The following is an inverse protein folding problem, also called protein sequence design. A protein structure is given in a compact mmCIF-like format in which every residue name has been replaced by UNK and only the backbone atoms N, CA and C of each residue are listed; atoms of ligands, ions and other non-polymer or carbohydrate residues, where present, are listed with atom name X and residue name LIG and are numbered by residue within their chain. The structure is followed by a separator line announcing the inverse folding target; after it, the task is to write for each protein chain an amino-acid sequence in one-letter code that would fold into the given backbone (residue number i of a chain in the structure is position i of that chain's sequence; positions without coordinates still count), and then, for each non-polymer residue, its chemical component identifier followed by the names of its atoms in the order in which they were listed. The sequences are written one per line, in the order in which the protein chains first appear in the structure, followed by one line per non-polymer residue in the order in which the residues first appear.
data_IF_833220953034
#
_entry.id   IF_833220953034
#
_cell.length_a   1.000
_cell.length_b   1.000
_cell.length_c   1.000
_cell.angle_alpha   90.00
_cell.angle_beta   90.00
_cell.angle_gamma   90.00
#
_symmetry.space_group_name_H-M   'P 1'
#
loop_
_entity.id
_entity.type
_entity.pdbx_description
1 polymer ?
#
# COMPACT_ATOMS: atom_id res chain seq x y z
N UNK A 1 -6.60 0.25 22.13
CA UNK A 1 -5.19 0.40 21.28
C UNK A 1 -4.72 1.60 21.41
N UNK A 2 -3.08 1.36 22.05
CA UNK A 2 -2.30 2.12 22.78
C UNK A 2 -0.81 2.53 21.95
N UNK A 3 -0.67 3.27 21.33
CA UNK A 3 0.14 3.36 20.68
C UNK A 3 1.22 4.00 21.44
N UNK A 4 2.42 2.97 21.01
CA UNK A 4 3.66 3.11 21.24
C UNK A 4 4.21 3.66 20.51
N UNK A 5 4.70 4.23 19.39
CA UNK A 5 5.51 4.97 18.29
C UNK A 5 4.71 5.62 17.57
N UNK A 6 4.22 7.10 17.43
CA UNK A 6 3.75 8.03 16.61
C UNK A 6 4.49 7.35 14.93
N UNK A 7 5.78 8.07 15.23
CA UNK A 7 6.69 7.79 13.67
C UNK A 7 7.46 6.60 13.37
N UNK A 8 7.32 5.46 13.48
CA UNK A 8 8.24 4.55 13.44
C UNK A 8 8.62 4.28 11.72
N UNK A 9 8.84 4.87 11.28
CA UNK A 9 9.60 4.92 10.01
C UNK A 9 8.81 5.76 8.74
N UNK A 10 9.46 6.12 7.53
CA UNK A 10 9.37 6.52 6.37
C UNK A 10 9.18 6.15 5.79
N UNK A 11 8.22 5.39 4.77
CA UNK A 11 8.05 4.84 3.67
C UNK A 11 7.85 5.75 2.29
N UNK A 12 8.64 4.86 1.41
CA UNK A 12 8.32 5.92 0.30
C UNK A 12 7.91 5.35 -0.96
N UNK A 13 7.12 5.98 -2.00
CA UNK A 13 5.47 5.85 -2.42
C UNK A 13 5.58 4.47 -3.20
N UNK A 14 6.82 3.92 -3.45
CA UNK A 14 7.27 2.44 -3.75
C UNK A 14 6.83 1.63 -3.14
N UNK A 15 7.39 1.65 -2.20
CA UNK A 15 6.81 0.45 -0.70
C UNK A 15 5.56 0.34 -0.49
N UNK A 16 5.32 1.37 -0.51
CA UNK A 16 3.37 1.88 0.21
C UNK A 16 2.52 0.97 -1.41
N UNK A 17 3.20 1.02 -2.55
CA UNK A 17 2.35 0.40 -4.11
C UNK A 17 2.94 -0.79 -3.99
N UNK A 18 3.75 -1.25 -4.13
CA UNK A 18 4.43 -2.61 -3.71
C UNK A 18 3.75 -3.44 -2.62
N UNK A 19 3.44 -2.83 -1.51
CA UNK A 19 2.72 -3.78 -0.35
C UNK A 19 1.38 -4.01 -0.54
N UNK A 20 0.86 -2.68 -1.19
CA UNK A 20 -0.94 -2.54 -1.51
C UNK A 20 -0.90 -3.10 -2.42
N UNK A 21 -0.45 -3.92 -3.63
CA UNK A 21 -0.69 -4.51 -4.82
C UNK A 21 -0.07 -5.97 -4.65
N UNK A 22 0.79 -6.33 -3.70
CA UNK A 22 0.95 -7.60 -3.31
C UNK A 22 -0.72 -8.07 -1.90
N UNK A 23 -0.92 -7.34 -1.40
CA UNK A 23 -2.40 -7.43 -0.21
C UNK A 23 -3.52 -7.71 -1.15
N UNK A 24 -3.64 -6.78 -2.46
CA UNK A 24 -4.84 -7.50 -3.01
C UNK A 24 -4.50 -8.43 -3.62
N UNK A 25 -3.54 -8.73 -4.43
CA UNK A 25 -3.29 -10.02 -5.05
C UNK A 25 -4.03 -11.81 -3.87
N UNK A 26 -3.68 -11.11 -2.76
CA UNK A 26 -4.00 -12.20 -1.60
C UNK A 26 -5.12 -12.39 -1.41
N UNK A 27 -6.00 -10.58 -1.73
CA UNK A 27 -7.06 -10.80 -1.35
C UNK A 27 -7.95 -11.41 -2.36
N UNK A 28 -7.68 -11.42 -3.38
CA UNK A 28 -8.41 -11.94 -4.93
C UNK A 28 -9.33 -12.95 -4.63
N UNK A 29 -10.58 -12.75 -5.03
CA UNK A 29 -11.62 -13.70 -4.99
C UNK A 29 -12.40 -14.05 -3.79
N UNK A 30 -11.99 -13.01 -2.59
CA UNK A 30 -12.77 -13.35 -0.85
C UNK A 30 -13.53 -12.18 -1.51
N UNK A 31 -15.07 -12.60 -0.76
CA UNK A 31 -16.06 -11.20 -0.86
C UNK A 31 -15.70 -10.62 0.39
N UNK A 32 -15.12 -9.19 0.66
CA UNK A 32 -15.59 -8.14 1.16
C UNK A 32 -16.59 -8.47 2.48
N UNK A 33 -16.52 -8.79 3.64
CA UNK A 33 -17.24 -8.21 4.92
C UNK A 33 -17.55 -6.78 4.82
N UNK A 34 -18.18 -6.39 5.70
CA UNK A 34 -18.68 -4.66 6.05
C UNK A 34 -17.56 -4.18 6.34
N UNK A 35 -16.80 -4.73 6.82
CA UNK A 35 -15.29 -4.32 7.33
C UNK A 35 -14.16 -4.19 6.63
N UNK A 36 -14.55 -5.28 5.60
CA UNK A 36 -13.21 -5.80 4.26
C UNK A 36 -13.83 -4.26 3.35
N UNK A 37 -15.10 -3.51 3.63
CA UNK A 37 -15.12 -3.16 2.02
C UNK A 37 -14.69 -1.53 2.54
N UNK A 38 -14.60 -0.88 3.39
CA UNK A 38 -13.97 0.62 3.57
C UNK A 38 -12.44 0.05 3.43
N UNK A 39 -11.93 -1.01 3.61
CA UNK A 39 -10.26 -1.25 3.27
C UNK A 39 -10.40 -1.02 1.78
N UNK A 40 -10.82 -2.12 1.19
CA UNK A 40 -10.91 -2.64 -0.62
C UNK A 40 -10.71 -1.04 -0.81
N UNK A 41 -11.87 0.16 -0.59
CA UNK A 41 -11.67 1.42 -1.27
C UNK A 41 -10.65 2.12 -0.66
N UNK A 42 -10.04 1.93 0.34
CA UNK A 42 -9.04 2.98 0.60
C UNK A 42 -7.82 2.44 -0.12
N UNK A 43 -7.21 1.02 -0.11
CA UNK A 43 -6.68 0.16 -0.74
C UNK A 43 -6.88 0.56 -2.65
N UNK A 44 -7.81 0.75 -2.94
CA UNK A 44 -8.07 0.85 -4.48
C UNK A 44 -7.85 2.41 -4.35
N UNK A 45 -8.31 3.33 -4.24
CA UNK A 45 -8.06 4.74 -4.10
C UNK A 45 -6.61 5.06 -4.37
N UNK A 46 -5.90 4.29 -3.14
CA UNK A 46 -4.42 4.79 -3.09
C UNK A 46 -3.60 4.20 -4.12
N UNK A 47 -4.05 2.90 -4.45
CA UNK A 47 -3.13 2.39 -5.39
C UNK A 47 -2.97 3.10 -6.77
N UNK A 48 -4.81 3.29 -7.39
CA UNK A 48 -4.93 3.78 -8.37
C UNK A 48 -4.34 5.41 -8.46
N UNK A 49 -4.36 6.06 -7.14
CA UNK A 49 -3.05 7.28 -6.88
C UNK A 49 -2.34 6.78 -7.44
N UNK A 50 -1.57 6.21 -6.78
CA UNK A 50 0.21 5.55 -6.92
C UNK A 50 0.53 5.32 -8.07
N UNK A 51 -0.09 4.74 -8.81
CA UNK A 51 0.05 4.25 -10.08
C UNK A 51 0.33 5.34 -10.71
N UNK A 52 -0.50 6.26 -11.01
CA UNK A 52 -0.51 7.60 -11.75
C UNK A 52 1.10 8.57 -11.18
N UNK A 53 1.81 8.13 -10.52
CA UNK A 53 2.95 9.01 -10.30
C UNK A 53 4.18 8.00 -10.06
N UNK A 54 5.60 8.95 -9.82
CA UNK A 54 6.85 8.03 -10.65
C UNK A 54 6.72 7.12 -10.02
N UNK A 55 6.41 6.42 -8.90
CA UNK A 55 6.38 5.21 -8.21
C UNK A 55 6.34 4.15 -8.69
N UNK A 56 5.31 4.31 -9.52
CA UNK A 56 4.69 3.05 -10.69
C UNK A 56 5.97 2.34 -11.47
N UNK A 57 6.97 2.99 -11.74
CA UNK A 57 8.11 2.82 -12.31
C UNK A 57 9.17 2.74 -11.46
N UNK A 58 9.47 3.34 -10.40
CA UNK A 58 10.58 3.29 -9.33
C UNK A 58 10.61 1.32 -9.06
N UNK A 59 11.66 1.43 -8.54
CA UNK A 59 12.35 -0.41 -8.42
C UNK A 59 13.00 -0.09 -6.97
N UNK A 60 13.69 -0.77 -5.89
CA UNK A 60 14.36 -1.32 -4.81
C UNK A 60 15.83 -0.68 -5.33
N UNK A 61 16.12 -0.63 -6.21
CA UNK A 61 17.99 -0.56 -7.17
C UNK A 61 17.81 0.88 -6.86
N UNK A 62 16.96 1.40 -7.52
CA UNK A 62 16.39 3.35 -7.71
C UNK A 62 16.44 3.79 -6.14
N UNK A 63 15.79 3.16 -5.74
CA UNK A 63 15.80 3.79 -4.15
C UNK A 63 16.49 2.79 -3.49
N UNK A 64 17.93 3.64 -3.22
CA UNK A 64 18.97 3.63 -1.97
C UNK A 64 18.16 3.41 -0.81
N UNK A 65 17.39 2.34 0.16
CA UNK A 65 17.04 2.12 1.62
C UNK A 65 18.35 2.14 1.96
N UNK A 66 19.11 3.47 3.18
CA UNK A 66 19.76 2.92 3.15
C UNK A 66 19.89 2.66 4.97
#
# INVERSE_FOLDING_TARGET
MQVIKDNAGMLSNFEVLDFLSESQQKSQGKRPNGRGQNLATVTYETTEYLSKTPAAVQNPHVLRIS
#
